data_IF_710826408158
#
_entry.id   IF_710826408158
#
_cell.length_a   1.000
_cell.length_b   1.000
_cell.length_c   1.000
_cell.angle_alpha   90.00
_cell.angle_beta   90.00
_cell.angle_gamma   90.00
#
_symmetry.space_group_name_H-M   'P 1'
#
loop_
_entity.id
_entity.type
_entity.pdbx_description
1 polymer ?
#
# COMPACT_ATOMS: atom_id res chain seq x y z
N UNK A 1 10.43 -7.27 8.35
CA UNK A 1 9.58 -7.04 8.95
C UNK A 1 9.57 -6.63 10.70
N UNK A 2 9.52 -5.06 10.76
CA UNK A 2 9.80 -4.82 11.94
C UNK A 2 8.38 -3.99 11.65
N UNK A 3 7.41 -4.48 12.84
CA UNK A 3 6.24 -3.73 12.96
C UNK A 3 6.16 -2.64 14.67
N UNK A 4 6.13 -1.25 14.02
CA UNK A 4 6.42 -0.29 15.39
C UNK A 4 4.72 0.49 14.96
N UNK A 5 4.14 0.44 16.18
CA UNK A 5 3.02 1.28 16.59
C UNK A 5 3.47 2.56 16.31
N UNK A 6 2.32 3.92 15.96
CA UNK A 6 3.06 5.13 15.46
C UNK A 6 2.95 5.66 17.05
N UNK A 7 3.84 6.97 17.35
CA UNK A 7 3.42 6.99 18.36
C UNK A 7 2.19 7.74 18.87
N UNK A 8 1.29 8.27 17.78
CA UNK A 8 0.07 8.57 18.07
C UNK A 8 -1.29 7.62 18.24
N UNK A 9 -0.29 6.70 18.06
CA UNK A 9 -1.21 5.20 18.17
C UNK A 9 -2.00 5.02 17.22
N UNK A 10 -2.11 5.43 16.16
CA UNK A 10 -3.34 5.39 14.89
C UNK A 10 -2.93 4.40 14.12
N UNK A 11 -1.60 4.22 13.77
CA UNK A 11 -1.35 3.08 12.60
C UNK A 11 -0.42 2.36 13.43
N UNK A 12 0.16 1.06 12.48
CA UNK A 12 1.26 -0.36 12.83
C UNK A 12 1.64 0.25 11.53
N UNK A 13 3.44 0.48 11.72
CA UNK A 13 3.94 0.28 10.47
C UNK A 13 5.07 -0.61 10.22
N UNK A 14 5.05 -1.35 9.16
CA UNK A 14 5.93 -2.06 8.86
C UNK A 14 7.82 -1.15 8.54
N UNK A 15 8.48 -1.24 9.71
CA UNK A 15 9.81 -0.18 9.22
C UNK A 15 10.56 -0.69 7.71
N UNK A 16 10.67 -2.04 7.65
CA UNK A 16 11.51 -2.50 6.80
C UNK A 16 10.73 -2.67 5.30
N UNK A 17 9.04 -1.93 5.19
CA UNK A 17 8.03 -2.03 3.94
C UNK A 17 7.76 -0.82 3.27
N UNK A 18 8.72 -0.18 2.28
CA UNK A 18 8.22 0.99 1.53
C UNK A 18 7.25 0.99 0.46
N UNK A 19 6.33 2.41 0.39
CA UNK A 19 5.69 2.68 -0.63
C UNK A 19 6.46 3.00 -1.78
N UNK A 20 5.77 2.37 -3.10
CA UNK A 20 6.99 2.23 -4.77
C UNK A 20 6.21 3.32 -5.23
N UNK A 21 6.83 3.98 -5.75
CA UNK A 21 7.10 5.41 -6.94
C UNK A 21 5.20 4.89 -7.92
N UNK A 22 4.53 5.27 -7.76
CA UNK A 22 3.18 5.12 -8.31
C UNK A 22 3.42 4.68 -9.86
N UNK A 23 4.60 5.47 -10.53
CA UNK A 23 4.45 5.16 -12.18
C UNK A 23 5.48 3.60 -12.13
N UNK A 24 5.80 2.89 -11.29
CA UNK A 24 6.22 1.54 -11.30
C UNK A 24 5.17 0.86 -10.80
N UNK A 25 3.78 1.27 -10.56
CA UNK A 25 2.18 0.77 -10.37
C UNK A 25 2.18 -0.28 -11.44
N UNK A 26 2.08 -1.78 -11.71
CA UNK A 26 1.51 -2.74 -12.56
C UNK A 26 0.02 -2.08 -13.00
N UNK A 27 -0.66 -2.19 -14.18
CA UNK A 27 -1.72 -1.84 -14.51
C UNK A 27 -2.96 -2.74 -14.52
N UNK A 28 -4.01 -2.94 -14.50
CA UNK A 28 -4.97 -4.06 -14.12
C UNK A 28 -4.95 -4.89 -13.14
N UNK A 29 -4.13 -4.30 -12.34
CA UNK A 29 -3.49 -5.38 -11.13
C UNK A 29 -3.99 -4.89 -9.78
N UNK A 30 -4.88 -5.81 -9.03
CA UNK A 30 -5.06 -4.94 -7.92
C UNK A 30 -4.19 -5.01 -6.78
N UNK A 31 -3.51 -3.71 -6.37
CA UNK A 31 -2.88 -3.27 -5.45
C UNK A 31 -3.44 -2.41 -4.12
N UNK A 32 -2.78 -2.15 -3.09
CA UNK A 32 -2.64 -0.98 -1.93
C UNK A 32 -2.17 0.08 -2.71
N UNK A 33 -2.99 1.45 -2.53
CA UNK A 33 -3.31 2.41 -3.11
C UNK A 33 -2.58 3.54 -1.66
N UNK A 34 -1.73 4.67 -2.07
CA UNK A 34 -1.37 5.71 -0.76
C UNK A 34 -2.39 6.32 -1.34
N UNK A 35 -3.31 7.44 -0.82
CA UNK A 35 -3.87 8.80 -1.02
C UNK A 35 -3.05 9.91 -0.86
N UNK A 36 -3.30 10.82 -1.56
CA UNK A 36 -2.40 11.83 -0.91
C UNK A 36 -3.14 12.29 0.55
N UNK A 37 -4.02 12.11 1.06
CA UNK A 37 -4.53 12.50 2.47
C UNK A 37 -3.88 11.34 3.14
N UNK A 38 -2.53 10.74 3.09
CA UNK A 38 -2.14 9.34 3.74
C UNK A 38 -2.66 8.45 4.09
N UNK A 39 -4.15 8.02 3.46
CA UNK A 39 -4.72 6.46 3.86
C UNK A 39 -4.35 5.51 2.39
N UNK A 40 -4.51 4.06 3.27
CA UNK A 40 -4.32 3.00 2.20
C UNK A 40 -5.56 2.77 1.95
N UNK A 41 -5.59 2.70 0.47
CA UNK A 41 -6.54 1.98 -0.33
C UNK A 41 -6.66 0.64 -0.49
N UNK A 42 -7.50 -0.17 -1.13
CA UNK A 42 -7.50 -1.35 -2.03
C UNK A 42 -8.11 -1.45 -3.69
N UNK A 43 -7.47 -1.16 -4.94
CA UNK A 43 -7.85 -0.66 -5.96
C UNK A 43 -7.08 -1.10 -7.11
N UNK A 44 -7.31 -0.57 -8.82
CA UNK A 44 -6.32 -0.41 -9.24
C UNK A 44 -6.33 1.03 -9.69
N UNK A 45 -4.55 0.78 -10.41
CA UNK A 45 -4.54 1.94 -10.52
C UNK A 45 -4.49 2.49 -12.29
N UNK A 46 -4.99 3.29 -12.84
CA UNK A 46 -5.35 3.87 -14.03
C UNK A 46 -4.31 5.26 -14.12
N UNK A 47 -3.73 5.31 -15.27
CA UNK A 47 -2.43 6.40 -15.74
C UNK A 47 -3.53 7.53 -15.64
N UNK A 48 -2.89 8.87 -15.25
CA UNK A 48 -3.91 10.16 -15.12
C UNK A 48 -5.01 10.07 -14.30
N UNK A 49 -5.34 9.03 -13.62
CA UNK A 49 -5.77 9.23 -12.18
C UNK A 49 -5.09 9.84 -11.13
N UNK A 50 -5.40 11.04 -10.43
CA UNK A 50 -4.71 11.34 -9.37
C UNK A 50 -4.69 11.16 -8.13
N UNK A 51 -4.31 11.78 -7.27
CA UNK A 51 -5.03 11.78 -5.74
C UNK A 51 -4.26 10.26 -5.02
N UNK A 52 -2.87 9.76 -6.11
CA UNK A 52 -2.31 8.82 -5.11
C UNK A 52 -0.84 9.27 -5.67
N UNK A 53 0.08 8.48 -4.02
CA UNK A 53 1.48 9.30 -4.09
C UNK A 53 2.41 8.09 -4.62
N UNK A 54 1.52 6.70 -4.17
CA UNK A 54 2.38 5.42 -4.47
C UNK A 54 1.62 3.91 -4.18
N UNK A 55 2.36 2.82 -4.08
CA UNK A 55 1.38 1.60 -4.55
C UNK A 55 2.38 0.72 -3.53
N UNK A 56 1.46 -0.32 -3.00
CA UNK A 56 2.56 -1.67 -2.56
C UNK A 56 1.49 -3.10 -3.23
N UNK A 57 2.11 -3.86 -3.28
CA UNK A 57 1.95 -4.97 -3.82
C UNK A 57 0.90 -5.49 -2.33
N UNK A 58 -0.43 -6.23 -2.71
CA UNK A 58 -0.99 -7.34 -1.06
C UNK A 58 -0.31 -8.03 -1.05
N UNK A 59 -0.48 -8.40 0.39
CA UNK A 59 -0.03 -9.32 1.39
C UNK A 59 -0.37 -10.72 0.52
N UNK A 60 0.62 -11.99 0.56
CA UNK A 60 0.13 -13.08 0.11
C UNK A 60 -0.74 -13.81 0.93
N UNK A 61 -1.93 -14.69 0.67
CA UNK A 61 -2.61 -15.36 1.56
C UNK A 61 -1.97 -16.45 1.70
N UNK A 62 -1.22 -16.25 3.18
CA UNK A 62 -0.36 -17.41 3.87
C UNK A 62 -1.27 -19.38 3.75
N UNK A 63 -0.52 -20.03 4.00
CA UNK A 63 -1.02 -21.97 3.79
C UNK A 63 -2.08 -22.01 4.88
N UNK A 64 -2.11 -21.09 6.03
CA UNK A 64 -2.79 -21.62 7.30
C UNK A 64 -4.51 -21.02 7.08
N UNK A 65 -4.13 -20.06 5.87
CA UNK A 65 -5.83 -19.38 5.84
C UNK A 65 -6.20 -20.18 4.61
N UNK A 66 -5.86 -21.04 3.92
CA UNK A 66 -6.19 -21.77 2.65
C UNK A 66 -7.49 -22.65 3.26
#
# INVERSE_FOLDING_TARGET
MTVKITSDKAAAVDQDYFWRPLHTCPLSAKVQLLTEGGVAVYGQYSPGFGGYLGWAPLPKKPEWMR
#
